data_IF_200222863370
#
_entry.id   IF_200222863370
#
_cell.length_a   1.000
_cell.length_b   1.000
_cell.length_c   1.000
_cell.angle_alpha   90.00
_cell.angle_beta   90.00
_cell.angle_gamma   90.00
#
_symmetry.space_group_name_H-M   'P 1'
#
loop_
_entity.id
_entity.type
_entity.pdbx_description
1 polymer ?
#
# COMPACT_ATOMS: atom_id res chain seq x y z
N UNK A 1 21.03 11.43 -10.57
CA UNK A 1 20.65 10.32 -11.71
C UNK A 1 19.25 10.00 -11.73
N UNK A 2 18.17 10.55 -12.20
CA UNK A 2 16.64 9.66 -12.11
C UNK A 2 16.81 8.33 -11.89
N UNK A 3 16.09 7.78 -11.01
CA UNK A 3 16.40 6.39 -10.46
C UNK A 3 15.14 5.67 -11.69
N UNK A 4 15.72 4.35 -12.42
CA UNK A 4 14.67 3.74 -13.37
C UNK A 4 13.51 3.56 -12.46
N UNK A 5 12.37 3.90 -12.94
CA UNK A 5 11.40 3.78 -12.39
C UNK A 5 10.87 1.77 -12.62
N UNK A 6 10.59 1.06 -11.08
CA UNK A 6 10.93 0.02 -11.32
C UNK A 6 9.33 -0.33 -12.50
N UNK A 7 9.91 -0.61 -13.35
CA UNK A 7 9.04 -1.68 -14.51
C UNK A 7 8.02 -2.78 -13.95
N UNK A 8 6.63 -2.33 -13.27
CA UNK A 8 6.49 -3.26 -12.81
C UNK A 8 5.81 -3.82 -14.15
N UNK A 9 6.29 -4.63 -14.70
CA UNK A 9 6.17 -5.59 -16.14
C UNK A 9 6.11 -6.76 -14.73
N UNK A 10 4.76 -7.46 -14.63
CA UNK A 10 4.84 -8.83 -13.62
C UNK A 10 6.04 -9.68 -14.42
N UNK A 11 6.99 -10.00 -12.90
CA UNK A 11 8.23 -11.01 -13.39
C UNK A 11 7.21 -11.93 -13.44
N UNK A 12 8.09 -12.87 -14.43
CA UNK A 12 7.75 -14.80 -14.76
C UNK A 12 6.89 -15.35 -13.52
N UNK A 13 7.33 -15.51 -12.34
CA UNK A 13 7.25 -15.05 -11.54
C UNK A 13 5.69 -15.32 -10.60
N UNK A 14 4.89 -14.13 -11.49
CA UNK A 14 3.96 -13.42 -11.28
C UNK A 14 3.01 -14.44 -12.36
N UNK A 15 3.04 -14.66 -13.83
CA UNK A 15 3.18 -15.62 -14.80
C UNK A 15 3.05 -16.65 -13.92
N UNK A 16 1.80 -17.43 -13.36
CA UNK A 16 1.17 -18.40 -13.07
C UNK A 16 1.03 -18.86 -13.95
N UNK A 17 2.27 -19.84 -14.38
CA UNK A 17 1.79 -21.34 -14.51
C UNK A 17 0.50 -21.46 -15.57
N UNK A 18 -0.02 -21.10 -16.19
CA UNK A 18 -1.28 -21.39 -17.19
C UNK A 18 -1.32 -23.18 -17.66
N UNK A 19 -0.47 -23.90 -17.02
CA UNK A 19 -0.55 -25.06 -17.42
C UNK A 19 -1.29 -26.22 -15.84
N UNK A 20 -2.41 -25.64 -16.14
CA UNK A 20 -3.25 -27.19 -15.36
C UNK A 20 -4.17 -26.37 -14.47
N UNK A 21 -4.63 -25.55 -13.94
CA UNK A 21 -5.50 -24.58 -13.07
C UNK A 21 -6.76 -24.02 -13.55
N UNK A 22 -7.14 -24.56 -14.72
CA UNK A 22 -8.66 -25.20 -15.29
C UNK A 22 -9.51 -25.10 -13.50
N UNK A 23 -9.42 -24.25 -12.67
CA UNK A 23 -10.84 -24.09 -11.92
C UNK A 23 -11.78 -24.92 -12.35
N UNK A 24 -12.20 -25.90 -12.02
CA UNK A 24 -13.65 -26.32 -13.00
C UNK A 24 -14.71 -25.24 -12.55
N UNK A 25 -14.81 -24.28 -13.88
CA UNK A 25 -15.96 -22.90 -13.99
C UNK A 25 -17.28 -23.69 -13.87
N UNK A 26 -17.46 -25.11 -13.31
CA UNK A 26 -18.64 -25.36 -12.76
C UNK A 26 -19.72 -25.17 -11.41
N UNK A 27 -20.64 -24.27 -12.05
CA UNK A 27 -21.50 -24.13 -11.45
C UNK A 27 -22.23 -25.97 -11.51
N UNK A 28 -22.61 -26.11 -10.10
CA UNK A 28 -23.16 -27.24 -10.40
C UNK A 28 -24.13 -27.54 -10.77
N UNK A 29 -23.75 -28.62 -11.40
CA UNK A 29 -24.94 -29.38 -12.52
C UNK A 29 -25.33 -29.32 -13.79
N UNK A 30 -24.14 -28.28 -14.39
CA UNK A 30 -24.13 -28.30 -16.12
C UNK A 30 -22.92 -28.75 -17.08
N UNK A 31 -23.58 -28.97 -17.89
CA UNK A 31 -22.64 -29.89 -19.18
C UNK A 31 -21.55 -28.85 -19.22
N UNK A 32 -20.10 -29.36 -19.47
CA UNK A 32 -19.11 -28.84 -19.79
C UNK A 32 -18.90 -27.79 -21.15
N UNK A 33 -19.47 -28.48 -22.06
CA UNK A 33 -19.79 -27.61 -23.40
C UNK A 33 -20.42 -26.65 -23.35
N UNK A 34 -21.48 -26.25 -22.74
CA UNK A 34 -22.87 -24.92 -22.54
C UNK A 34 -21.64 -24.08 -21.37
N UNK A 35 -21.17 -24.68 -20.52
CA UNK A 35 -20.36 -23.76 -19.81
C UNK A 35 -19.10 -22.82 -20.37
N UNK A 36 -18.86 -23.48 -21.23
CA UNK A 36 -17.60 -23.21 -22.01
C UNK A 36 -18.32 -21.98 -23.08
N UNK A 37 -19.47 -22.40 -23.69
CA UNK A 37 -20.14 -21.21 -24.56
C UNK A 37 -20.57 -20.01 -23.53
N UNK A 38 -21.07 -20.20 -22.88
CA UNK A 38 -21.37 -19.20 -22.07
C UNK A 38 -20.29 -18.18 -21.24
N UNK A 39 -19.37 -19.03 -21.13
CA UNK A 39 -18.13 -18.23 -20.69
C UNK A 39 -17.06 -17.23 -21.60
N UNK A 40 -17.45 -18.02 -23.02
CA UNK A 40 -16.67 -17.52 -24.55
C UNK A 40 -17.96 -16.55 -24.51
N UNK A 41 -18.98 -16.80 -24.22
CA UNK A 41 -20.23 -15.13 -24.80
C UNK A 41 -20.36 -14.37 -23.46
N UNK A 42 -20.07 -14.63 -22.70
CA UNK A 42 -19.66 -13.60 -21.23
C UNK A 42 -18.15 -13.20 -21.84
N UNK A 43 -16.98 -13.57 -22.10
CA UNK A 43 -15.67 -13.15 -22.64
C UNK A 43 -16.18 -11.59 -23.93
N UNK A 44 -16.56 -12.31 -24.97
CA UNK A 44 -16.85 -11.57 -26.12
C UNK A 44 -17.74 -10.22 -25.39
N UNK A 45 -19.05 -10.50 -24.89
CA UNK A 45 -19.73 -9.29 -24.28
C UNK A 45 -18.98 -7.96 -23.39
N UNK A 46 -18.43 -9.03 -22.72
CA UNK A 46 -17.64 -7.80 -21.67
C UNK A 46 -16.17 -7.24 -22.37
N UNK A 47 -15.57 -8.05 -23.24
CA UNK A 47 -14.56 -7.29 -24.17
C UNK A 47 -15.49 -6.12 -24.85
N UNK A 48 -16.54 -6.21 -25.78
CA UNK A 48 -17.35 -5.25 -26.71
C UNK A 48 -17.36 -4.22 -25.97
N UNK A 49 -17.71 -4.17 -24.00
CA UNK A 49 -17.46 -3.25 -23.36
C UNK A 49 -16.32 -2.09 -23.52
N UNK A 50 -15.26 -2.64 -24.85
CA UNK A 50 -14.23 -1.79 -24.36
C UNK A 50 -14.57 -0.51 -25.59
N UNK A 51 -13.78 0.86 -24.80
CA UNK A 51 -14.39 2.35 -25.34
C UNK A 51 -15.82 2.55 -25.53
N UNK A 52 -16.44 1.67 -25.14
CA UNK A 52 -17.88 2.16 -24.45
C UNK A 52 -18.04 3.36 -22.90
N UNK A 53 -18.56 4.75 -23.13
CA UNK A 53 -18.58 5.41 -22.01
C UNK A 53 -18.97 4.99 -20.60
N UNK A 54 -19.49 3.56 -20.81
CA UNK A 54 -19.85 2.78 -19.47
C UNK A 54 -19.09 1.77 -19.32
N UNK A 55 -17.26 1.94 -19.67
CA UNK A 55 -16.58 1.43 -19.35
C UNK A 55 -15.75 1.57 -18.07
N UNK A 56 -15.94 0.27 -17.16
CA UNK A 56 -15.21 0.17 -15.50
C UNK A 56 -13.69 1.30 -15.60
N UNK A 57 -13.59 1.52 -14.73
CA UNK A 57 -12.47 2.40 -14.35
C UNK A 57 -11.00 0.91 -14.37
N UNK A 58 -11.65 0.33 -13.54
CA UNK A 58 -10.84 -0.83 -13.60
C UNK A 58 -10.34 -1.52 -14.67
N UNK A 59 -10.78 -1.42 -16.21
CA UNK A 59 -10.90 -2.02 -17.19
C UNK A 59 -9.28 -1.97 -17.73
N UNK A 60 -8.60 -1.30 -17.70
CA UNK A 60 -7.26 -1.43 -17.82
C UNK A 60 -6.46 -2.07 -16.92
N UNK A 61 -6.63 -2.24 -15.54
CA UNK A 61 -6.13 -2.79 -14.60
C UNK A 61 -6.33 -4.71 -15.41
N UNK A 62 -7.52 -5.03 -15.73
CA UNK A 62 -8.18 -6.39 -16.42
C UNK A 62 -7.22 -6.65 -17.32
N UNK A 63 -7.23 -5.56 -18.18
CA UNK A 63 -6.11 -5.75 -19.51
C UNK A 63 -4.74 -6.30 -18.92
N UNK A 64 -4.16 -5.20 -18.34
CA UNK A 64 -2.99 -5.88 -17.82
C UNK A 64 -2.75 -7.03 -17.19
N UNK A 65 -3.71 -7.74 -16.46
CA UNK A 65 -4.12 -8.93 -15.83
C UNK A 65 -3.77 -10.54 -17.11
N UNK A 66 -5.21 -9.90 -18.23
CA UNK A 66 -5.10 -10.56 -19.10
C UNK A 66 -3.87 -11.33 -19.76
N UNK A 67 -2.88 -9.57 -19.73
CA UNK A 67 -1.32 -10.35 -20.22
C UNK A 67 -0.29 -10.87 -19.70
N UNK A 68 -0.89 -10.46 -18.25
CA UNK A 68 0.07 -11.91 -17.46
C UNK A 68 -0.46 -12.78 -17.44
N UNK A 69 -1.35 -13.24 -17.98
CA UNK A 69 -2.36 -14.83 -18.65
C UNK A 69 -3.14 -15.19 -17.54
N UNK A 70 -3.64 -14.29 -16.50
CA UNK A 70 -4.73 -15.03 -15.38
C UNK A 70 -5.97 -15.15 -16.58
N UNK A 71 -6.80 -16.10 -15.51
CA UNK A 71 -8.05 -16.71 -16.32
C UNK A 71 -8.93 -15.23 -16.27
N UNK A 72 -9.61 -14.98 -17.52
CA UNK A 72 -10.60 -13.86 -17.64
C UNK A 72 -11.27 -13.51 -16.50
N UNK A 73 -12.22 -14.15 -15.99
CA UNK A 73 -13.17 -14.17 -15.33
C UNK A 73 -12.66 -13.45 -13.51
N UNK A 74 -11.26 -14.31 -13.22
CA UNK A 74 -10.65 -14.14 -12.02
C UNK A 74 -9.59 -13.35 -12.67
N UNK A 75 -9.28 -11.93 -13.62
CA UNK A 75 -8.57 -10.94 -13.56
C UNK A 75 -9.99 -10.14 -13.99
N UNK A 76 -11.07 -9.77 -14.28
CA UNK A 76 -11.74 -9.17 -13.92
C UNK A 76 -12.23 -9.02 -12.14
N UNK A 77 -12.36 -9.66 -11.76
CA UNK A 77 -12.59 -10.13 -10.10
C UNK A 77 -11.21 -9.27 -9.38
N UNK A 78 -9.64 -9.55 -9.54
CA UNK A 78 -8.93 -9.25 -8.86
C UNK A 78 -8.95 -7.29 -9.42
N UNK A 79 -9.28 -7.43 -10.64
CA UNK A 79 -8.92 -5.41 -11.05
C UNK A 79 -10.07 -5.16 -10.45
N UNK A 80 -11.37 -5.64 -10.87
CA UNK A 80 -12.40 -5.20 -10.11
C UNK A 80 -11.79 -4.77 -7.75
N UNK A 81 -11.90 -5.76 -7.59
CA UNK A 81 -11.43 -6.05 -6.00
C UNK A 81 -10.72 -5.09 -5.69
N UNK A 82 -9.24 -4.78 -6.68
CA UNK A 82 -7.79 -3.80 -6.21
C UNK A 82 -8.86 -2.37 -6.43
N UNK A 83 -10.16 -2.17 -6.81
CA UNK A 83 -10.43 -0.82 -6.81
C UNK A 83 -10.90 -0.20 -5.43
N UNK A 84 -10.76 1.00 -5.31
CA UNK A 84 -11.19 1.97 -3.84
C UNK A 84 -12.56 0.99 -3.59
N UNK A 85 -13.56 1.21 -2.96
CA UNK A 85 -14.87 0.72 -2.74
C UNK A 85 -15.50 1.97 -3.08
N UNK A 86 -15.49 3.21 -3.10
CA UNK A 86 -16.48 4.53 -3.89
C UNK A 86 -16.08 3.99 -5.63
N UNK A 87 -15.12 3.92 -5.80
CA UNK A 87 -14.83 3.53 -7.58
C UNK A 87 -15.22 2.57 -7.89
N UNK A 88 -16.19 1.41 -6.79
CA UNK A 88 -15.82 -0.19 -7.73
C UNK A 88 -17.63 0.19 -8.00
N UNK A 89 -17.44 0.27 -9.51
CA UNK A 89 -18.59 -0.24 -10.55
C UNK A 89 -18.43 -2.06 -10.80
N UNK A 90 -19.60 -2.72 -10.79
CA UNK A 90 -20.45 -2.34 -9.70
C UNK A 90 -20.37 -2.38 -8.54
N UNK A 91 -21.37 -1.95 -7.55
CA UNK A 91 -20.83 -1.74 -5.81
C UNK A 91 -20.91 -3.38 -5.24
N UNK A 92 -21.28 -4.39 -5.69
CA UNK A 92 -21.61 -5.75 -4.90
C UNK A 92 -20.80 -6.77 -5.89
N UNK A 93 -20.39 -7.96 -4.85
CA UNK A 93 -19.51 -8.95 -5.89
C UNK A 93 -20.59 -10.12 -6.12
N UNK A 94 -22.14 -10.01 -5.78
CA UNK A 94 -23.21 -10.67 -6.96
C UNK A 94 -23.49 -9.43 -7.57
N UNK A 95 -23.59 -8.88 -7.89
CA UNK A 95 -23.77 -7.94 -9.28
C UNK A 95 -22.83 -8.07 -10.15
N UNK A 96 -21.17 -8.15 -9.95
CA UNK A 96 -20.06 -8.99 -10.71
C UNK A 96 -20.54 -10.09 -11.09
N UNK A 97 -21.00 -10.51 -10.04
CA UNK A 97 -20.90 -12.49 -10.85
C UNK A 97 -22.04 -12.44 -11.79
N UNK A 98 -23.21 -11.74 -11.25
CA UNK A 98 -24.39 -12.12 -12.69
C UNK A 98 -24.06 -11.40 -13.62
N UNK A 99 -24.11 -9.86 -13.55
CA UNK A 99 -24.17 -8.94 -14.75
C UNK A 99 -22.70 -8.48 -15.78
N UNK A 100 -21.48 -9.08 -15.26
CA UNK A 100 -20.39 -8.80 -16.04
C UNK A 100 -19.76 -10.26 -15.84
N UNK A 101 -19.74 -10.94 -15.35
CA UNK A 101 -19.18 -12.51 -15.52
C UNK A 101 -20.23 -13.40 -16.06
N UNK A 102 -21.41 -13.11 -15.65
CA UNK A 102 -22.52 -14.22 -16.48
C UNK A 102 -22.35 -15.81 -15.22
N UNK A 103 -21.81 -15.43 -14.42
CA UNK A 103 -22.63 -16.62 -13.23
C UNK A 103 -23.53 -16.84 -12.97
N UNK A 104 -23.89 -17.57 -12.50
CA UNK A 104 -25.45 -17.74 -11.67
C UNK A 104 -25.41 -17.19 -10.32
N UNK A 105 -24.33 -17.30 -9.55
CA UNK A 105 -23.88 -16.70 -8.30
C UNK A 105 -22.50 -16.54 -7.99
N UNK A 106 -22.34 -15.38 -6.88
CA UNK A 106 -20.66 -15.26 -6.28
C UNK A 106 -19.97 -16.44 -5.63
N UNK A 107 -20.86 -17.41 -5.55
CA UNK A 107 -20.15 -18.78 -4.98
C UNK A 107 -18.93 -19.49 -5.51
N UNK A 108 -19.20 -19.22 -6.92
CA UNK A 108 -18.06 -19.40 -7.30
C UNK A 108 -16.62 -18.56 -7.59
N UNK A 109 -17.03 -17.24 -7.18
CA UNK A 109 -16.07 -16.39 -6.55
C UNK A 109 -14.97 -16.62 -5.04
N UNK A 110 -16.21 -16.90 -4.13
CA UNK A 110 -15.49 -17.22 -3.12
C UNK A 110 -15.25 -18.69 -2.98
N UNK A 111 -15.41 -19.59 -3.77
CA UNK A 111 -14.59 -20.82 -4.30
C UNK A 111 -12.99 -20.45 -4.61
N UNK A 112 -12.84 -19.48 -5.70
CA UNK A 112 -11.64 -19.97 -6.71
C UNK A 112 -10.48 -19.06 -5.49
N UNK A 113 -11.25 -17.80 -4.68
CA UNK A 113 -10.47 -17.33 -3.44
C UNK A 113 -9.62 -18.84 -2.67
N UNK A 114 -10.85 -19.27 -1.98
CA UNK A 114 -10.22 -20.26 -1.04
C UNK A 114 -9.52 -21.44 -1.88
N UNK A 115 -9.36 -21.63 -3.16
CA UNK A 115 -8.33 -22.45 -3.78
C UNK A 115 -7.21 -21.84 -4.26
N UNK A 116 -7.32 -20.52 -4.73
CA UNK A 116 -6.26 -19.98 -5.36
C UNK A 116 -6.19 -18.51 -4.37
N UNK A 117 -5.17 -18.87 -3.63
CA UNK A 117 -4.64 -17.79 -2.57
C UNK A 117 -4.31 -16.75 -3.49
N UNK A 118 -3.18 -17.04 -4.27
CA UNK A 118 -2.38 -16.07 -5.06
C UNK A 118 -3.60 -14.83 -5.65
N UNK A 119 -4.76 -14.86 -5.78
CA UNK A 119 -5.51 -13.90 -5.73
C UNK A 119 -5.79 -12.71 -4.87
N UNK A 120 -5.54 -13.09 -3.61
CA UNK A 120 -5.73 -12.31 -2.84
C UNK A 120 -4.44 -11.42 -2.82
N UNK A 121 -3.13 -12.16 -2.54
CA UNK A 121 -1.89 -11.66 -2.61
C UNK A 121 -1.80 -10.32 -3.89
N UNK A 122 -2.42 -11.30 -5.45
CA UNK A 122 -2.62 -10.17 -6.39
C UNK A 122 -3.15 -8.54 -6.07
N UNK A 123 -4.35 -9.57 -4.88
CA UNK A 123 -5.19 -7.87 -5.08
C UNK A 123 -4.66 -6.75 -4.26
N UNK A 124 -3.85 -7.12 -3.36
CA UNK A 124 -2.80 -6.43 -1.96
C UNK A 124 -1.83 -5.72 -3.07
N UNK A 125 -1.06 -6.58 -4.11
CA UNK A 125 -0.13 -6.12 -4.49
C UNK A 125 -0.73 -5.12 -5.57
N UNK A 126 -1.33 -4.78 -5.91
CA UNK A 126 -2.29 -4.19 -7.18
C UNK A 126 -2.35 -2.79 -6.36
N UNK A 127 -2.93 -2.85 -5.22
CA UNK A 127 -3.73 -1.78 -3.96
C UNK A 127 -2.33 -1.40 -3.29
N UNK A 128 -1.33 -1.90 -3.29
CA UNK A 128 0.12 -1.11 -2.98
C UNK A 128 0.71 -0.35 -4.41
N UNK A 129 0.72 -0.73 -5.37
CA UNK A 129 0.76 -0.44 -6.85
C UNK A 129 0.65 1.06 -6.87
N UNK A 130 -0.19 1.67 -6.45
CA UNK A 130 -0.57 3.07 -6.39
C UNK A 130 0.39 3.63 -5.35
N UNK A 131 0.38 3.47 -4.32
CA UNK A 131 0.99 4.03 -3.41
C UNK A 131 2.78 4.25 -3.81
N UNK A 132 3.33 3.12 -5.01
CA UNK A 132 4.70 3.23 -5.40
C UNK A 132 4.71 4.11 -5.83
N UNK A 133 3.12 4.41 -7.23
CA UNK A 133 3.49 5.71 -8.00
C UNK A 133 3.30 6.88 -7.55
N UNK A 134 3.32 7.22 -5.69
CA UNK A 134 2.97 8.37 -5.08
C UNK A 134 4.20 8.76 -4.53
N UNK A 135 4.91 7.43 -4.21
CA UNK A 135 6.01 7.62 -3.15
C UNK A 135 6.88 8.51 -3.76
N UNK A 136 7.28 9.24 -4.76
CA UNK A 136 8.31 10.08 -5.14
C UNK A 136 7.55 11.61 -4.38
N UNK A 137 6.52 12.25 -4.93
CA UNK A 137 5.49 13.08 -4.49
C UNK A 137 5.41 13.06 -2.88
N UNK A 138 4.76 12.04 -2.30
CA UNK A 138 5.01 11.99 -0.85
C UNK A 138 6.54 13.04 -0.55
N UNK A 139 7.43 12.07 -1.26
CA UNK A 139 8.52 12.59 -0.46
C UNK A 139 9.18 14.41 -0.71
N UNK A 140 8.68 14.64 -1.66
CA UNK A 140 8.46 15.87 -2.47
C UNK A 140 7.72 16.93 -1.37
N UNK A 141 6.42 16.36 -0.77
CA UNK A 141 5.15 17.06 -0.18
C UNK A 141 6.41 16.78 1.26
N UNK A 142 6.49 16.06 1.51
CA UNK A 142 7.85 16.05 2.65
C UNK A 142 8.49 17.39 2.73
N UNK A 143 9.63 17.03 2.38
CA UNK A 143 10.66 18.25 1.77
C UNK A 143 9.89 19.51 1.88
N UNK A 144 8.88 19.96 1.32
CA UNK A 144 8.20 21.57 0.71
C UNK A 144 7.78 21.27 2.42
N UNK A 145 6.96 20.59 3.04
CA UNK A 145 6.76 21.18 4.35
C UNK A 145 7.57 20.88 5.50
N UNK A 146 8.97 20.20 5.56
CA UNK A 146 9.72 20.86 6.25
C UNK A 146 10.31 22.50 5.66
N UNK A 147 10.45 22.96 4.82
CA UNK A 147 10.81 23.92 4.21
C UNK A 147 9.97 25.14 4.56
N UNK A 148 8.41 24.84 4.76
CA UNK A 148 7.39 25.40 5.72
C UNK A 148 7.71 25.51 7.36
N UNK A 149 8.09 24.53 7.96
CA UNK A 149 8.19 23.73 9.48
C UNK A 149 8.34 25.34 10.33
N UNK A 150 7.38 25.46 11.06
CA UNK A 150 7.56 27.01 11.67
C UNK A 150 6.07 27.90 11.45
N UNK A 151 5.13 27.78 10.18
CA UNK A 151 4.44 27.87 9.75
C UNK A 151 2.99 27.33 9.96
N UNK A 152 3.14 26.16 9.90
CA UNK A 152 1.89 24.80 9.56
C UNK A 152 2.10 23.78 11.08
N UNK A 153 1.75 23.90 11.59
CA UNK A 153 1.13 23.29 13.10
C UNK A 153 0.94 22.10 12.87
N UNK A 154 -0.09 21.78 11.92
CA UNK A 154 -0.70 20.53 11.38
C UNK A 154 0.51 19.47 10.98
N UNK A 155 1.56 20.30 10.16
CA UNK A 155 2.62 19.51 9.34
C UNK A 155 3.56 18.73 10.38
N UNK A 156 3.79 19.60 11.75
CA UNK A 156 4.92 18.52 12.28
C UNK A 156 4.56 17.48 12.83
N UNK A 157 3.56 16.78 13.29
CA UNK A 157 3.18 15.69 13.37
C UNK A 157 3.89 14.23 12.14
N UNK A 158 3.99 14.87 11.22
CA UNK A 158 4.24 14.40 9.56
C UNK A 158 5.73 13.93 9.80
N UNK A 159 6.43 15.27 10.09
CA UNK A 159 7.66 16.03 10.41
C UNK A 159 8.35 14.57 11.41
N UNK A 160 8.06 14.77 12.82
CA UNK A 160 8.08 14.08 13.81
C UNK A 160 7.84 12.56 13.16
N UNK A 161 7.18 11.97 12.98
CA UNK A 161 7.09 10.77 12.44
C UNK A 161 8.74 10.21 11.55
N UNK A 162 8.33 11.13 10.62
CA UNK A 162 9.78 11.11 9.68
C UNK A 162 11.17 10.65 10.18
N UNK A 163 11.46 11.83 11.32
CA UNK A 163 12.39 11.57 11.99
C UNK A 163 12.65 10.28 13.12
N UNK A 164 11.64 10.00 13.41
CA UNK A 164 11.65 8.62 14.08
C UNK A 164 11.83 7.07 13.35
N UNK A 165 10.95 7.85 11.74
CA UNK A 165 11.46 6.14 10.54
C UNK A 165 12.38 6.44 10.53
N UNK A 166 13.50 7.52 10.09
CA UNK A 166 15.22 7.65 10.24
C UNK A 166 16.42 7.30 11.17
N UNK A 167 15.56 7.61 12.26
CA UNK A 167 15.66 7.09 13.24
C UNK A 167 16.41 8.46 14.35
N UNK A 168 16.90 9.53 13.47
CA UNK A 168 17.20 10.91 13.74
C UNK A 168 16.58 11.41 14.84
N UNK A 169 15.37 11.04 15.42
CA UNK A 169 14.24 11.21 16.54
C UNK A 169 13.83 10.02 17.43
N UNK A 170 14.40 9.83 18.15
CA UNK A 170 13.96 9.17 19.66
C UNK A 170 12.93 9.42 20.26
N UNK A 171 12.08 8.68 20.64
CA UNK A 171 10.67 9.16 21.69
C UNK A 171 11.16 9.20 23.37
N UNK A 172 11.24 10.07 23.76
CA UNK A 172 11.65 10.49 25.22
C UNK A 172 11.40 9.06 25.87
N UNK A 173 9.98 8.70 25.61
CA UNK A 173 9.24 7.14 26.28
C UNK A 173 10.14 5.72 25.88
N UNK A 174 10.86 5.77 24.97
CA UNK A 174 11.82 4.69 24.38
C UNK A 174 12.88 5.04 24.71
N UNK A 175 13.66 5.98 24.92
CA UNK A 175 14.72 5.94 25.93
C UNK A 175 14.64 6.27 27.53
N UNK A 176 13.51 6.52 28.03
CA UNK A 176 13.17 6.19 29.22
C UNK A 176 13.14 4.46 29.69
N UNK A 177 12.77 3.60 29.02
CA UNK A 177 12.33 2.26 28.74
C UNK A 177 13.39 1.58 28.43
N UNK A 178 14.15 2.24 27.74
CA UNK A 178 15.63 1.49 27.62
C UNK A 178 16.67 1.96 28.61
N UNK A 179 16.57 2.73 29.30
CA UNK A 179 16.97 3.37 30.60
C UNK A 179 16.91 2.71 31.56
N UNK A 180 15.91 2.12 31.39
CA UNK A 180 15.37 1.42 32.98
C UNK A 180 15.31 0.11 32.70
N UNK A 181 15.62 -0.36 31.60
CA UNK A 181 16.02 -1.81 31.20
C UNK A 181 17.18 -1.80 31.38
N UNK A 182 18.35 -0.80 30.90
CA UNK A 182 19.52 -1.14 31.80
C UNK A 182 19.99 -0.67 33.02
N UNK A 183 18.88 0.06 34.26
CA UNK A 183 19.40 0.45 35.46
C UNK A 183 18.65 -1.11 36.27
N UNK A 184 17.55 -1.79 35.64
CA UNK A 184 17.16 -3.04 36.25
C UNK A 184 18.02 -4.15 35.85
N UNK A 185 19.52 -4.21 34.45
CA UNK A 185 20.60 -5.13 34.21
C UNK A 185 20.89 -4.50 35.79
N UNK A 186 21.28 -5.43 36.57
CA UNK A 186 21.91 -4.70 38.24
C UNK A 186 23.54 -3.66 37.99
N UNK A 187 23.57 -3.43 38.88
CA UNK A 187 24.86 -2.28 38.89
C UNK A 187 26.29 -2.99 38.53
N UNK A 188 26.10 -4.26 39.05
CA UNK A 188 27.36 -5.21 38.45
C UNK A 188 28.34 -5.35 36.99
N UNK A 189 27.98 -4.68 36.09
CA UNK A 189 27.97 -4.98 35.05
C UNK A 189 27.90 -3.26 34.12
N UNK A 190 28.07 -2.29 34.64
CA UNK A 190 28.20 -1.23 33.96
C UNK A 190 29.69 -0.58 34.59
N UNK A 191 30.23 -0.40 33.28
CA UNK A 191 31.47 0.38 33.21
C UNK A 191 31.31 2.21 33.96
N UNK A 192 32.18 2.53 34.54
CA UNK A 192 32.12 4.16 35.16
C UNK A 192 32.07 5.08 33.89
N UNK A 193 32.59 4.83 32.73
CA UNK A 193 32.09 5.37 31.63
C UNK A 193 30.73 5.74 31.51
N UNK A 194 30.02 4.05 31.13
CA UNK A 194 28.23 4.33 30.94
C UNK A 194 27.67 5.00 31.51
N UNK A 195 27.74 5.31 33.24
CA UNK A 195 27.68 5.43 34.03
C UNK A 195 27.57 6.86 33.91
N UNK A 196 28.85 7.64 33.33
CA UNK A 196 28.89 8.70 33.05
C UNK A 196 28.36 9.56 31.87
N UNK A 197 28.22 9.02 30.62
CA UNK A 197 27.27 8.79 29.75
C UNK A 197 25.68 9.04 30.03
N UNK A 198 25.50 7.80 31.18
CA UNK A 198 23.96 8.21 31.22
C UNK A 198 23.98 9.35 32.35
N UNK A 199 24.58 9.85 32.81
CA UNK A 199 24.51 10.77 33.86
C UNK A 199 24.87 12.61 33.16
N UNK A 200 25.43 12.31 32.10
CA UNK A 200 25.35 13.40 30.85
C UNK A 200 23.92 13.28 30.15
N UNK A 201 23.60 12.69 29.80
CA UNK A 201 22.25 12.63 29.03
C UNK A 201 20.89 12.84 29.93
N UNK A 202 21.16 12.44 31.11
CA UNK A 202 20.15 13.25 32.00
C UNK A 202 20.20 14.19 32.49
N UNK A 203 21.57 15.01 32.58
CA UNK A 203 21.60 16.11 32.29
C UNK A 203 21.21 17.11 31.39
N UNK A 204 20.99 16.10 30.19
CA UNK A 204 21.15 17.27 29.15
C UNK A 204 19.39 17.54 29.05
N UNK A 205 18.57 16.11 29.48
CA UNK A 205 17.21 16.08 29.46
C UNK A 205 16.89 17.08 30.98
N UNK A 206 17.27 17.52 31.32
CA UNK A 206 16.92 18.52 32.79
C UNK A 206 17.12 19.99 32.22
N UNK A 207 17.67 20.23 31.37
CA UNK A 207 17.23 21.57 30.64
C UNK A 207 16.21 22.08 29.37
N UNK A 208 15.40 22.68 30.15
CA UNK A 208 14.00 23.40 29.44
C UNK A 208 15.02 23.84 28.17
N UNK A 209 14.17 23.07 27.09
CA UNK A 209 14.53 23.98 25.81
C UNK A 209 14.04 25.15 25.63
N UNK A 210 14.98 26.41 26.00
CA UNK A 210 14.49 27.74 25.50
C UNK A 210 15.24 28.12 24.14
N UNK A 211 14.12 28.35 23.74
CA UNK A 211 13.95 29.03 22.12
C UNK A 211 14.74 30.30 22.69
N UNK A 212 15.88 30.41 22.30
CA UNK A 212 16.13 31.92 22.37
C UNK A 212 15.81 32.28 21.53
N UNK A 213 14.75 33.47 21.70
CA UNK A 213 14.30 34.19 21.16
C UNK A 213 14.75 35.36 19.90
N UNK A 214 15.72 35.52 20.84
CA UNK A 214 16.81 36.44 20.26
C UNK A 214 17.59 36.42 18.95
N UNK A 215 17.34 35.11 18.82
CA UNK A 215 17.69 35.11 16.94
C UNK A 215 16.99 35.09 15.90
N UNK A 216 15.43 35.17 16.54
CA UNK A 216 14.61 35.66 15.20
C UNK A 216 14.33 37.40 14.99
N UNK A 217 15.07 37.99 15.67
CA UNK A 217 14.83 39.49 15.09
C UNK A 217 16.10 40.03 14.46
N UNK A 218 17.64 39.31 15.00
CA UNK A 218 18.60 39.45 14.13
C UNK A 218 18.53 39.25 12.56
N UNK A 219 17.65 38.50 11.69
CA UNK A 219 17.83 38.42 10.64
C UNK A 219 16.36 38.82 9.93
N UNK A 220 15.48 39.52 10.83
CA UNK A 220 14.76 40.53 10.18
C UNK A 220 14.79 42.12 9.63
N UNK A 221 16.07 42.25 10.57
CA UNK A 221 16.60 43.54 9.98
C UNK A 221 18.01 43.63 9.19
N UNK A 222 18.08 42.78 8.69
CA UNK A 222 19.17 42.48 7.65
C UNK A 222 18.53 42.85 6.08
N UNK A 223 17.04 42.31 5.78
CA UNK A 223 16.13 42.77 4.83
C UNK A 223 15.20 44.04 4.11
N UNK A 224 15.54 44.83 5.36
CA UNK A 224 15.42 46.36 5.15
C UNK A 224 16.41 47.25 4.38
#
# INVERSE_FOLDING_TARGET
>A
MPLPKPKFTLSDEYSQLALGLELPEVDDGMPVEDARLRSEAGRSAFVALKGSPNQPEWFERFESLMDGGWPWRQACYIAWASTPLEGRTPKTQEELARKHLNLASDRAISTWRKKNPAIDTMIALLQSAELWDHRADSFKHLIDGMRRAGADYKFFNHLKLFLEMTGDYVPLNQIAAVVKRKADGGAHEMDEEMLNELAESARALEKPYTVDQEQVEIDAEKDE
#
